data_IF_211316732254
#
_entry.id   IF_211316732254
#
_cell.length_a   1.000
_cell.length_b   1.000
_cell.length_c   1.000
_cell.angle_alpha   90.00
_cell.angle_beta   90.00
_cell.angle_gamma   90.00
#
_symmetry.space_group_name_H-M   'P 1'
#
loop_
_entity.id
_entity.type
_entity.pdbx_description
1 polymer ?
#
# COMPACT_ATOMS: atom_id res chain seq x y z
N UNK A 1 0.95 -9.33 -6.04
CA UNK A 1 0.72 -7.70 -5.53
C UNK A 1 -0.37 -6.80 -5.90
N UNK A 2 -0.91 -6.44 -5.05
CA UNK A 2 -1.95 -4.96 -4.76
C UNK A 2 -1.07 -3.51 -4.80
N UNK A 3 -2.16 -2.89 -5.55
CA UNK A 3 -1.72 -1.62 -5.53
C UNK A 3 -3.14 -0.46 -4.80
N UNK A 4 -2.33 -0.06 -3.50
CA UNK A 4 -2.95 1.23 -2.87
C UNK A 4 -2.98 2.79 -3.23
N UNK A 5 -3.40 3.56 -3.84
CA UNK A 5 -3.14 4.85 -4.06
C UNK A 5 -4.03 5.57 -2.98
N UNK A 6 -3.07 6.53 -1.99
CA UNK A 6 -3.89 7.74 -1.62
C UNK A 6 -4.16 8.82 -2.43
N UNK A 7 -5.27 9.23 -2.73
CA UNK A 7 -5.59 9.91 -3.05
C UNK A 7 -6.01 11.68 -2.94
N UNK A 8 -5.18 11.63 -1.59
CA UNK A 8 -4.66 13.15 -0.57
C UNK A 8 -3.61 13.51 -1.07
N UNK A 9 -2.52 12.64 -1.24
CA UNK A 9 -0.85 12.38 -1.25
C UNK A 9 -0.71 12.36 -2.92
N UNK A 10 -1.82 11.71 -3.64
CA UNK A 10 -1.25 10.84 -4.75
C UNK A 10 -0.29 10.50 -4.84
N UNK A 11 0.62 9.62 -3.85
CA UNK A 11 0.53 8.45 -3.20
C UNK A 11 0.31 7.01 -3.76
N UNK A 12 1.50 6.36 -4.31
CA UNK A 12 1.45 4.84 -4.14
C UNK A 12 1.86 3.86 -3.64
N UNK A 13 1.08 2.63 -3.29
CA UNK A 13 1.87 1.81 -2.20
C UNK A 13 1.56 0.81 -2.47
N UNK A 14 2.71 -0.43 -2.51
CA UNK A 14 2.67 -1.48 -2.79
C UNK A 14 2.12 -2.76 -1.70
N UNK A 15 1.21 -3.51 -1.44
CA UNK A 15 1.40 -4.28 -0.65
C UNK A 15 1.38 -6.07 -1.29
N UNK A 16 1.86 -7.38 -0.75
CA UNK A 16 2.00 -8.48 -1.12
C UNK A 16 0.29 -8.66 -1.14
N UNK A 17 -0.24 -9.69 -1.69
CA UNK A 17 -1.56 -10.15 -1.74
C UNK A 17 -1.11 -11.79 -1.71
N UNK A 18 -0.10 -12.16 -1.49
CA UNK A 18 0.22 -13.71 -1.45
C UNK A 18 1.20 -14.00 -0.08
N UNK A 19 1.05 -15.22 0.23
CA UNK A 19 2.36 -14.77 1.61
C UNK A 19 3.72 -15.16 0.55
N UNK A 20 4.00 -15.76 -0.38
CA UNK A 20 5.35 -15.67 -1.18
C UNK A 20 5.91 -14.32 -1.12
N UNK A 21 5.06 -13.11 -1.62
CA UNK A 21 5.31 -11.94 -2.17
C UNK A 21 5.47 -11.15 -0.24
N UNK A 22 4.52 -11.78 1.00
CA UNK A 22 5.33 -11.14 1.84
C UNK A 22 6.11 -12.18 2.49
N UNK A 23 6.98 -12.88 2.10
CA UNK A 23 7.83 -14.13 2.39
C UNK A 23 8.84 -13.64 1.83
N UNK A 24 9.02 -12.70 0.76
CA UNK A 24 9.81 -12.43 0.22
C UNK A 24 10.88 -11.17 0.92
N UNK A 25 9.97 -10.25 1.88
CA UNK A 25 10.12 -9.23 2.20
C UNK A 25 10.45 -7.94 1.93
N UNK A 26 10.02 -8.06 0.48
CA UNK A 26 10.25 -6.53 -0.44
C UNK A 26 9.49 -5.65 -0.34
N UNK A 27 8.22 -6.03 0.17
CA UNK A 27 6.65 -5.04 0.48
C UNK A 27 6.81 -5.34 1.97
N UNK A 28 7.80 -5.14 2.54
CA UNK A 28 7.29 -4.74 3.99
C UNK A 28 7.70 -3.21 4.54
N UNK A 29 8.61 -2.82 3.36
CA UNK A 29 9.08 -1.19 3.86
C UNK A 29 7.91 -0.61 3.31
N UNK A 30 7.24 -0.82 2.64
CA UNK A 30 5.58 -0.23 1.80
C UNK A 30 4.59 -0.86 2.75
N UNK A 31 4.89 -1.57 3.54
CA UNK A 31 3.64 -1.87 4.59
C UNK A 31 3.58 -1.03 5.99
N UNK A 32 4.88 -1.03 6.20
CA UNK A 32 5.71 0.03 6.99
C UNK A 32 5.05 1.52 6.93
N UNK A 33 5.81 2.04 5.55
CA UNK A 33 4.91 3.10 4.84
C UNK A 33 3.75 3.37 5.23
N UNK A 34 2.88 2.43 4.10
CA UNK A 34 1.71 2.74 4.25
C UNK A 34 0.21 2.62 5.52
N UNK A 35 1.28 2.05 6.45
CA UNK A 35 0.92 2.14 8.46
C UNK A 35 1.28 3.42 8.71
N UNK A 36 2.30 3.76 8.43
CA UNK A 36 2.60 5.29 9.35
C UNK A 36 2.20 6.30 8.42
N UNK A 37 1.66 6.16 6.81
CA UNK A 37 0.97 7.12 6.59
C UNK A 37 -0.14 7.19 6.72
N UNK A 38 -1.01 6.06 7.21
CA UNK A 38 -2.16 6.15 7.52
C UNK A 38 -2.48 6.62 9.14
N UNK A 39 -1.35 6.78 9.95
CA UNK A 39 -1.11 7.11 11.46
C UNK A 39 -0.71 8.79 11.21
N UNK A 40 0.08 9.15 10.26
CA UNK A 40 0.33 10.21 10.36
C UNK A 40 -0.45 11.04 9.90
N UNK A 41 -1.51 10.23 8.76
CA UNK A 41 -2.64 11.29 8.28
C UNK A 41 -3.75 10.27 8.42
N UNK A 42 -4.59 10.73 9.06
CA UNK A 42 -5.80 10.20 10.00
C UNK A 42 -7.23 10.40 8.56
N UNK A 43 -6.60 11.54 7.75
CA UNK A 43 -7.37 12.08 7.03
C UNK A 43 -7.41 11.20 5.24
N UNK A 44 -6.26 10.44 5.35
CA UNK A 44 -5.86 9.71 3.74
C UNK A 44 -6.51 8.71 3.36
N UNK A 45 -7.37 9.63 2.14
CA UNK A 45 -8.27 8.70 0.96
C UNK A 45 -7.51 7.59 0.95
N UNK A 46 -7.11 6.16 1.27
CA UNK A 46 -6.53 5.33 0.58
C UNK A 46 -7.80 4.51 -0.55
N UNK A 47 -7.31 4.09 -1.64
CA UNK A 47 -8.45 3.62 -2.28
C UNK A 47 -7.26 2.26 -3.01
N UNK A 48 -8.02 0.92 -3.21
CA UNK A 48 -7.70 -0.02 -3.99
C UNK A 48 -7.18 0.37 -5.29
N UNK A 49 -6.61 0.44 -6.07
CA UNK A 49 -6.40 0.15 -7.66
C UNK A 49 -6.08 -1.08 -8.19
N UNK A 50 -7.32 -2.11 -8.35
CA UNK A 50 -7.66 -2.71 -9.05
C UNK A 50 -7.04 -2.37 -10.17
N UNK A 51 -5.79 -3.41 -10.49
CA UNK A 51 -5.24 -3.71 -12.01
C UNK A 51 -6.15 -4.59 -13.12
N UNK A 52 -6.98 -3.47 -13.56
CA UNK A 52 -8.23 -4.54 -14.24
C UNK A 52 -7.21 -4.82 -15.61
N UNK A 53 -7.58 -6.23 -15.54
CA UNK A 53 -6.86 -7.26 -16.64
C UNK A 53 -7.96 -7.24 -17.60
#
# INVERSE_FOLDING_TARGET
MRKLRCLVHNYTFRIPITDEEFISGELHEDIERIQAHIEENHNCKIKEVKQRE
#
